data_IF_501215645159
#
_entry.id   IF_501215645159
#
_cell.length_a   1.000
_cell.length_b   1.000
_cell.length_c   1.000
_cell.angle_alpha   90.00
_cell.angle_beta   90.00
_cell.angle_gamma   90.00
#
_symmetry.space_group_name_H-M   'P 1'
#
loop_
_entity.id
_entity.type
_entity.pdbx_description
1 polymer ?
#
# COMPACT_ATOMS: atom_id res chain seq x y z
N UNK A 1 2.56 -1.39 -8.00
CA UNK A 1 2.29 -2.33 -8.57
C UNK A 1 1.21 -1.26 -9.08
N UNK A 2 0.69 -1.10 -10.70
CA UNK A 2 -0.34 -0.31 -11.03
C UNK A 2 -1.24 -0.82 -11.86
N UNK A 3 -2.54 -0.64 -12.02
CA UNK A 3 -3.53 -0.95 -12.55
C UNK A 3 -4.59 -0.87 -13.60
N UNK A 4 -5.27 -1.46 -14.05
CA UNK A 4 -5.91 -0.87 -15.43
C UNK A 4 -5.21 -0.27 -16.55
N UNK A 5 -4.21 -1.13 -16.65
CA UNK A 5 -3.66 -1.36 -17.97
C UNK A 5 -2.34 0.07 -17.90
N UNK A 6 -2.36 0.94 -16.74
CA UNK A 6 -1.79 2.24 -16.80
C UNK A 6 -0.13 2.07 -16.55
N UNK A 7 0.80 2.73 -16.81
CA UNK A 7 2.24 2.41 -16.95
C UNK A 7 2.82 2.78 -15.47
N UNK A 8 3.64 2.44 -14.68
CA UNK A 8 4.14 3.03 -13.51
C UNK A 8 5.29 4.29 -13.96
N UNK A 9 5.02 5.99 -13.09
CA UNK A 9 5.62 6.59 -13.28
C UNK A 9 6.52 6.57 -12.01
N UNK A 10 7.78 7.20 -12.90
CA UNK A 10 9.02 6.81 -12.28
C UNK A 10 9.73 8.67 -12.33
N UNK A 11 10.76 8.71 -11.72
CA UNK A 11 11.15 9.96 -12.03
C UNK A 11 12.66 9.60 -12.89
N UNK A 12 12.70 8.46 -12.71
CA UNK A 12 14.15 7.80 -13.43
C UNK A 12 13.53 8.00 -15.02
N UNK A 13 12.73 8.10 -15.67
CA UNK A 13 11.96 8.36 -17.03
C UNK A 13 12.52 9.91 -17.55
N UNK A 14 12.09 10.45 -16.50
CA UNK A 14 12.53 11.94 -16.80
C UNK A 14 13.62 12.45 -16.67
N UNK A 15 14.61 12.59 -17.53
CA UNK A 15 16.38 12.87 -17.45
C UNK A 15 16.73 14.36 -16.87
N UNK A 16 15.78 15.37 -16.72
CA UNK A 16 16.26 16.42 -15.45
C UNK A 16 16.05 16.42 -14.26
N UNK A 17 15.11 15.47 -13.91
CA UNK A 17 14.34 15.42 -12.72
C UNK A 17 15.32 13.72 -12.48
N UNK A 18 15.47 12.85 -12.94
CA UNK A 18 16.86 11.79 -12.36
C UNK A 18 17.80 12.06 -12.26
N UNK A 19 18.51 13.38 -12.93
CA UNK A 19 19.31 13.90 -12.79
C UNK A 19 19.49 14.64 -11.44
N UNK A 20 18.45 14.99 -10.45
CA UNK A 20 18.35 15.16 -9.48
C UNK A 20 17.94 14.91 -8.66
N UNK A 21 17.43 13.40 -8.51
CA UNK A 21 16.53 12.50 -7.60
C UNK A 21 17.38 11.40 -7.20
N UNK A 22 16.82 10.94 -5.68
CA UNK A 22 16.91 9.69 -4.98
C UNK A 22 15.40 8.80 -5.60
N UNK A 23 15.93 7.92 -6.37
CA UNK A 23 14.80 6.78 -6.39
C UNK A 23 14.91 5.59 -5.35
N UNK A 24 13.75 5.90 -4.45
CA UNK A 24 14.54 5.36 -3.07
C UNK A 24 13.19 3.96 -3.14
N UNK A 25 13.61 2.94 -3.25
CA UNK A 25 12.29 1.88 -2.60
C UNK A 25 12.33 0.52 -1.73
N UNK A 26 11.94 0.25 -1.54
CA UNK A 26 11.88 -1.04 -0.17
C UNK A 26 11.34 -2.55 -1.12
N UNK A 27 12.47 -3.55 -0.52
CA UNK A 27 12.18 -4.93 -0.79
C UNK A 27 10.86 -5.32 -0.03
N UNK A 28 10.54 -4.99 0.81
CA UNK A 28 9.62 -4.89 2.07
C UNK A 28 8.16 -5.67 1.92
N UNK A 29 7.59 -5.00 1.22
CA UNK A 29 6.25 -4.73 0.44
C UNK A 29 5.95 -5.78 -0.58
N UNK A 30 6.91 -5.63 -1.84
CA UNK A 30 6.55 -6.22 -2.76
C UNK A 30 7.17 -7.68 -2.66
N UNK A 31 8.28 -7.83 -1.61
CA UNK A 31 8.66 -9.35 -1.72
C UNK A 31 8.23 -9.95 -0.02
N UNK A 32 7.38 -9.55 0.30
CA UNK A 32 6.69 -9.90 1.48
C UNK A 32 8.04 -10.43 2.35
N UNK A 33 8.58 -9.87 2.60
CA UNK A 33 10.20 -9.88 3.11
C UNK A 33 10.30 -8.50 4.44
N UNK A 34 9.46 -8.25 4.77
CA UNK A 34 8.94 -6.23 5.63
C UNK A 34 9.70 -6.02 6.85
N UNK A 35 9.93 -7.37 7.74
CA UNK A 35 10.85 -7.97 8.54
C UNK A 35 12.53 -7.55 7.93
N UNK A 36 13.02 -7.39 7.02
CA UNK A 36 14.31 -8.12 6.45
C UNK A 36 14.85 -6.51 6.36
N UNK A 37 13.74 -5.72 6.45
CA UNK A 37 14.64 -3.93 6.69
C UNK A 37 15.51 -3.72 5.71
N UNK A 38 15.64 -3.89 4.34
CA UNK A 38 16.42 -4.21 2.91
C UNK A 38 15.58 -2.95 2.26
N UNK A 39 16.20 -2.44 1.71
CA UNK A 39 16.00 -1.35 0.50
C UNK A 39 17.07 -0.91 -0.64
N UNK A 40 17.03 -0.54 -1.44
CA UNK A 40 17.73 0.17 -2.08
C UNK A 40 17.30 2.23 -2.57
N UNK A 41 18.65 2.43 -3.19
CA UNK A 41 18.64 3.86 -3.63
C UNK A 41 19.45 3.96 -4.96
N UNK A 42 18.96 4.71 -5.90
CA UNK A 42 19.50 4.53 -7.36
C UNK A 42 19.24 6.20 -7.50
N UNK A 43 20.70 7.20 -7.83
CA UNK A 43 20.41 8.18 -8.01
C UNK A 43 21.87 8.15 -8.90
N UNK A 44 22.24 9.57 -9.57
CA UNK A 44 23.44 10.17 -10.26
C UNK A 44 24.48 9.99 -9.57
N UNK A 45 25.75 9.77 -9.84
CA UNK A 45 27.15 9.39 -9.19
C UNK A 45 27.12 10.38 -8.29
N UNK A 46 26.83 11.98 -8.97
CA UNK A 46 27.19 12.93 -7.54
C UNK A 46 26.34 13.21 -6.72
N UNK A 47 24.88 12.78 -6.40
CA UNK A 47 24.31 12.42 -5.33
C UNK A 47 24.53 11.15 -4.46
N UNK A 48 24.83 10.22 -5.31
CA UNK A 48 25.43 9.13 -4.67
C UNK A 48 26.87 9.09 -3.44
N UNK A 49 27.60 9.70 -4.33
CA UNK A 49 28.97 9.95 -3.76
C UNK A 49 28.47 10.70 -2.73
N UNK A 50 27.94 11.92 -1.90
CA UNK A 50 27.48 12.57 -0.82
C UNK A 50 26.38 11.34 -0.12
N UNK A 51 25.64 10.88 -0.61
CA UNK A 51 24.76 9.75 0.00
C UNK A 51 25.29 8.52 0.69
N UNK A 52 26.69 8.22 0.31
CA UNK A 52 27.22 7.51 0.50
C UNK A 52 28.12 7.92 1.89
N UNK A 53 28.53 8.73 1.93
CA UNK A 53 28.82 9.74 3.13
C UNK A 53 28.41 9.69 4.44
N UNK A 54 26.96 10.53 3.95
CA UNK A 54 26.15 10.01 5.53
C UNK A 54 25.88 8.54 5.90
N UNK A 55 25.31 7.64 4.39
CA UNK A 55 25.39 6.00 5.05
C UNK A 55 26.14 5.69 5.81
N UNK A 56 27.73 5.69 5.40
CA UNK A 56 28.43 4.96 6.16
C UNK A 56 28.50 5.66 7.65
N UNK A 57 28.39 6.58 8.02
CA UNK A 57 27.96 6.97 9.71
C UNK A 57 26.34 7.12 10.24
N UNK A 58 25.86 7.07 9.37
CA UNK A 58 24.57 6.15 9.50
C UNK A 58 24.14 5.01 9.82
N UNK A 59 24.34 4.35 8.68
CA UNK A 59 23.90 3.01 8.90
C UNK A 59 24.92 1.97 8.81
N UNK A 60 26.01 2.59 8.22
CA UNK A 60 27.63 1.56 8.09
C UNK A 60 26.67 0.98 7.09
N UNK A 61 26.13 -0.40 7.11
CA UNK A 61 25.93 -1.79 6.44
C UNK A 61 24.70 -2.34 6.58
N UNK A 62 24.12 -2.74 5.73
CA UNK A 62 22.73 -3.55 5.83
C UNK A 62 23.19 -5.24 5.66
N UNK A 63 22.38 -5.81 6.51
CA UNK A 63 22.27 -7.66 6.38
C UNK A 63 22.54 -8.01 5.22
N UNK A 64 24.00 -8.60 5.03
CA UNK A 64 24.79 -8.85 3.63
C UNK A 64 23.82 -10.47 3.53
N UNK A 65 23.38 -11.18 4.41
CA UNK A 65 22.77 -12.81 4.20
C UNK A 65 21.46 -12.09 2.95
N UNK A 66 21.12 -11.24 3.84
CA UNK A 66 19.34 -11.01 3.19
C UNK A 66 19.25 -10.19 1.58
N UNK A 67 20.56 -9.36 1.55
CA UNK A 67 21.32 -8.78 0.28
C UNK A 67 21.58 -9.96 -0.63
N UNK A 68 21.84 -11.29 -0.36
CA UNK A 68 22.20 -12.39 -0.96
C UNK A 68 21.28 -12.93 -1.68
N UNK A 69 20.36 -13.29 -0.41
CA UNK A 69 18.77 -14.12 -0.66
C UNK A 69 17.95 -13.18 -1.41
N UNK A 70 18.06 -11.67 -1.59
CA UNK A 70 17.28 -10.98 -2.37
C UNK A 70 17.41 -11.08 -3.60
N UNK A 71 19.09 -11.20 -3.62
CA UNK A 71 20.05 -11.20 -5.14
C UNK A 71 19.59 -12.57 -5.70
N UNK A 72 19.54 -13.31 -5.46
CA UNK A 72 19.19 -14.76 -5.57
C UNK A 72 17.97 -14.85 -5.98
N UNK A 73 16.76 -14.06 -5.13
CA UNK A 73 15.17 -13.98 -5.45
C UNK A 73 14.94 -13.05 -6.90
N UNK A 74 15.84 -12.44 -7.42
CA UNK A 74 15.45 -11.14 -8.18
C UNK A 74 15.83 -12.34 -9.51
N UNK A 75 16.66 -12.99 -9.82
CA UNK A 75 16.95 -13.71 -10.58
C UNK A 75 15.97 -14.55 -11.77
N UNK A 76 14.48 -14.91 -10.65
CA UNK A 76 13.42 -15.06 -11.30
C UNK A 76 12.49 -13.94 -11.55
N UNK A 77 12.47 -13.61 -12.80
CA UNK A 77 11.55 -12.21 -13.04
C UNK A 77 9.61 -12.61 -12.80
N UNK A 78 9.58 -13.91 -12.83
CA UNK A 78 8.19 -14.08 -12.95
C UNK A 78 7.71 -13.75 -11.03
N UNK A 79 8.48 -14.03 -9.96
CA UNK A 79 7.85 -14.12 -9.06
C UNK A 79 7.96 -12.09 -8.42
N UNK A 80 8.11 -11.43 -9.44
CA UNK A 80 7.60 -10.20 -8.78
C UNK A 80 6.71 -9.33 -10.30
N UNK A 81 7.28 -9.56 -11.55
CA UNK A 81 6.14 -8.48 -12.28
C UNK A 81 5.04 -9.34 -12.61
N UNK A 82 4.37 -10.92 -12.04
CA UNK A 82 3.03 -10.90 -12.16
C UNK A 82 2.00 -10.58 -11.23
N UNK A 83 2.53 -9.24 -10.09
CA UNK A 83 2.03 -8.96 -8.78
C UNK A 83 0.84 -8.23 -8.94
N UNK A 84 1.55 -7.61 -10.63
CA UNK A 84 0.51 -6.12 -10.83
C UNK A 84 -0.98 -6.96 -10.83
N UNK A 85 -1.07 -7.90 -11.84
CA UNK A 85 -2.53 -9.15 -12.22
C UNK A 85 -3.15 -9.12 -10.63
N UNK A 86 -2.28 -9.76 -10.16
CA UNK A 86 -2.58 -10.95 -8.97
C UNK A 86 -2.84 -9.66 -7.98
N UNK A 87 -2.81 -8.53 -7.31
CA UNK A 87 -3.44 -7.63 -6.69
C UNK A 87 -4.75 -7.05 -7.43
N UNK A 88 -4.20 -6.69 -8.46
CA UNK A 88 -5.50 -6.21 -9.25
C UNK A 88 -6.95 -7.14 -9.58
N UNK A 89 -6.64 -8.68 -9.36
CA UNK A 89 -7.70 -9.28 -9.26
C UNK A 89 -8.06 -9.01 -7.93
N UNK A 90 -7.12 -9.24 -6.53
CA UNK A 90 -7.76 -9.22 -5.39
C UNK A 90 -8.56 -7.92 -4.87
N UNK A 91 -8.30 -6.71 -5.55
CA UNK A 91 -8.70 -5.12 -5.76
C UNK A 91 -9.90 -5.37 -6.50
N UNK A 92 -10.44 -6.35 -7.38
CA UNK A 92 -11.23 -5.97 -8.28
C UNK A 92 -12.17 -7.31 -7.70
N UNK A 93 -12.16 -8.14 -6.88
CA UNK A 93 -13.06 -9.11 -6.02
C UNK A 93 -13.65 -8.09 -4.77
N UNK A 94 -12.59 -7.73 -4.16
CA UNK A 94 -13.42 -6.93 -3.06
C UNK A 94 -13.97 -5.69 -3.45
N UNK A 95 -13.49 -5.19 -4.44
CA UNK A 95 -14.49 -3.84 -5.36
C UNK A 95 -16.08 -4.49 -5.71
N UNK A 96 -15.65 -5.72 -6.18
CA UNK A 96 -17.47 -5.97 -6.79
C UNK A 96 -18.07 -6.29 -5.75
N UNK A 97 -17.36 -6.93 -4.26
CA UNK A 97 -18.21 -7.50 -3.64
C UNK A 97 -18.58 -6.15 -2.69
N UNK A 98 -18.45 -4.91 -2.85
CA UNK A 98 -18.86 -3.58 -2.01
C UNK A 98 -19.54 -2.80 -3.42
N UNK A 99 -19.68 -3.22 -4.42
CA UNK A 99 -20.67 -2.35 -5.27
C UNK A 99 -22.13 -2.21 -4.89
N UNK A 100 -22.72 -3.25 -3.93
CA UNK A 100 -24.16 -3.31 -3.54
C UNK A 100 -24.25 -2.51 -2.28
N UNK A 101 -22.77 -2.30 -1.74
CA UNK A 101 -23.36 -1.60 -0.26
C UNK A 101 -22.97 0.12 -0.52
N UNK A 102 -23.50 0.73 1.02
CA UNK A 102 -23.47 2.50 0.38
C UNK A 102 -22.03 2.88 0.80
N UNK A 103 -21.21 1.86 1.04
CA UNK A 103 -19.54 2.86 0.86
C UNK A 103 -19.23 3.17 -0.44
N UNK A 104 -19.42 4.19 -0.63
CA UNK A 104 -18.40 5.12 -1.82
C UNK A 104 -16.78 4.68 -2.17
N UNK A 105 -17.10 3.87 -3.20
CA UNK A 105 -15.52 3.33 -3.29
C UNK A 105 -14.65 4.10 -4.14
N UNK A 106 -13.65 5.30 -3.16
CA UNK A 106 -12.76 5.81 -4.00
C UNK A 106 -11.67 5.16 -5.15
N UNK A 107 -11.48 5.69 -6.34
CA UNK A 107 -10.40 4.72 -7.23
C UNK A 107 -8.93 4.63 -6.12
N UNK A 108 -8.78 3.50 -7.22
CA UNK A 108 -7.36 2.53 -6.62
C UNK A 108 -6.63 2.01 -7.87
N UNK A 109 -6.01 2.79 -8.27
CA UNK A 109 -5.52 2.44 -9.46
C UNK A 109 -3.96 1.95 -9.48
N UNK A 110 -3.65 1.31 -8.08
CA UNK A 110 -2.29 0.77 -7.81
C UNK A 110 -2.53 0.44 -5.67
N UNK A 111 -1.13 0.05 -5.20
CA UNK A 111 -1.05 -0.80 -3.78
C UNK A 111 -1.78 -2.07 -3.52
N UNK A 112 -1.98 -1.55 -2.61
CA UNK A 112 -2.70 -3.06 -2.33
C UNK A 112 -4.32 -2.57 -0.98
N UNK A 113 -4.32 -1.27 -1.15
CA UNK A 113 -5.28 -0.79 -0.56
C UNK A 113 -6.25 -0.32 -1.45
N UNK A 114 -8.05 -0.14 -0.54
CA UNK A 114 -9.18 0.34 -1.01
C UNK A 114 -9.66 1.29 -0.21
N UNK A 115 -9.59 2.81 -0.63
CA UNK A 115 -9.87 3.48 0.38
C UNK A 115 -11.57 3.77 0.08
N UNK A 116 -12.54 3.87 0.61
CA UNK A 116 -13.69 3.76 0.85
C UNK A 116 -14.08 5.68 1.68
N UNK A 117 -14.66 5.95 1.43
CA UNK A 117 -15.74 7.00 1.98
C UNK A 117 -17.32 6.52 2.78
N UNK A 118 -17.31 6.52 4.38
CA UNK A 118 -18.24 5.85 4.85
C UNK A 118 -19.32 6.67 5.16
N UNK A 119 -19.34 8.30 5.14
CA UNK A 119 -19.87 9.15 5.53
C UNK A 119 -21.79 8.89 4.88
N UNK A 120 -21.94 8.30 3.78
CA UNK A 120 -23.31 8.07 3.38
C UNK A 120 -24.09 6.89 3.44
N UNK A 121 -23.28 5.93 4.85
CA UNK A 121 -23.89 4.54 4.53
C UNK A 121 -25.39 4.73 5.39
N UNK A 122 -25.77 5.86 6.08
CA UNK A 122 -27.34 6.10 6.47
C UNK A 122 -27.46 5.25 7.56
N UNK A 123 -26.78 5.53 9.07
CA UNK A 123 -26.26 4.27 9.96
C UNK A 123 -25.90 5.56 11.03
N UNK A 124 -26.05 5.60 12.04
CA UNK A 124 -25.64 6.30 13.39
C UNK A 124 -24.77 6.80 13.72
N UNK A 125 -23.56 5.74 13.10
CA UNK A 125 -22.33 5.14 13.11
C UNK A 125 -21.35 5.97 11.93
N UNK A 126 -21.65 6.49 10.84
CA UNK A 126 -21.53 7.30 9.56
C UNK A 126 -21.09 8.29 10.27
N UNK A 127 -21.62 9.27 11.37
CA UNK A 127 -21.52 10.46 12.09
C UNK A 127 -20.59 10.54 13.35
N UNK A 128 -19.96 9.24 13.10
CA UNK A 128 -18.74 9.30 13.61
C UNK A 128 -17.16 10.01 13.39
N UNK A 129 -16.22 10.05 14.18
CA UNK A 129 -14.74 10.29 13.24
C UNK A 129 -14.03 9.13 13.20
N UNK A 130 -13.28 9.25 12.07
CA UNK A 130 -13.11 7.86 11.39
C UNK A 130 -12.27 7.00 11.82
N UNK A 131 -11.31 7.42 13.08
CA UNK A 131 -10.84 6.87 14.07
C UNK A 131 -12.06 5.93 14.84
N UNK A 132 -13.02 6.58 15.48
CA UNK A 132 -14.17 6.01 16.31
C UNK A 132 -14.78 5.19 15.39
N UNK A 133 -15.35 5.02 14.07
CA UNK A 133 -15.33 4.94 13.21
C UNK A 133 -15.08 2.61 12.69
N UNK A 134 -13.65 3.36 12.79
CA UNK A 134 -12.76 1.97 12.40
C UNK A 134 -12.48 1.66 13.45
N UNK A 135 -12.92 1.97 14.99
CA UNK A 135 -12.91 0.92 16.30
C UNK A 135 -14.11 0.37 16.65
N UNK A 136 -15.60 1.15 16.12
CA UNK A 136 -16.32 0.24 15.77
C UNK A 136 -17.01 -0.85 15.18
N UNK A 137 -16.30 -0.84 13.69
CA UNK A 137 -15.98 -1.34 12.68
C UNK A 137 -15.17 -2.73 12.84
N UNK A 138 -14.14 -2.71 13.76
CA UNK A 138 -13.26 -3.62 14.81
C UNK A 138 -14.10 -4.42 15.77
N UNK A 139 -14.56 -3.83 16.52
CA UNK A 139 -15.31 -4.46 17.33
C UNK A 139 -16.95 -5.30 17.54
N UNK A 140 -17.64 -4.14 16.34
CA UNK A 140 -19.22 -5.00 16.00
C UNK A 140 -18.99 -5.95 14.96
N UNK A 141 -18.43 -5.10 13.98
CA UNK A 141 -18.75 -5.50 12.45
C UNK A 141 -17.43 -7.30 12.50
N UNK A 142 -16.50 -6.88 13.02
CA UNK A 142 -15.10 -7.94 12.61
C UNK A 142 -14.15 -7.46 11.36
N UNK A 143 -14.13 -6.45 11.09
CA UNK A 143 -13.52 -5.59 9.81
C UNK A 143 -12.90 -4.68 10.94
N UNK A 144 -11.26 -5.06 10.18
CA UNK A 144 -10.68 -3.84 10.61
C UNK A 144 -10.12 -3.06 9.41
N UNK A 145 -10.39 -1.81 9.80
CA UNK A 145 -9.71 -0.67 8.63
C UNK A 145 -8.59 0.32 9.48
N UNK A 146 -8.25 1.09 8.32
CA UNK A 146 -7.45 2.02 9.08
C UNK A 146 -7.63 3.95 8.88
N UNK A 147 -8.02 4.61 9.28
CA UNK A 147 -8.58 5.72 9.44
C UNK A 147 -7.19 6.42 8.94
N UNK A 148 -8.08 7.01 7.04
CA UNK A 148 -7.00 8.07 6.65
C UNK A 148 -6.45 9.54 7.63
N UNK A 149 -7.24 9.87 8.37
CA UNK A 149 -6.86 10.81 9.14
C UNK A 149 -5.38 10.46 9.78
N UNK A 150 -5.16 9.55 10.16
CA UNK A 150 -3.76 9.22 10.78
C UNK A 150 -2.75 9.33 10.26
N UNK A 151 -3.13 9.92 9.16
CA UNK A 151 -1.28 10.02 7.64
C UNK A 151 -1.05 11.22 8.03
N UNK A 152 -2.60 12.26 8.72
CA UNK A 152 -2.27 13.51 8.56
C UNK A 152 -1.34 13.99 9.64
N UNK A 153 -0.13 15.31 9.59
CA UNK A 153 -0.17 15.79 10.83
C UNK A 153 -1.03 16.85 11.27
N UNK A 154 -2.01 17.29 11.08
CA UNK A 154 -2.73 17.84 11.55
C UNK A 154 -4.23 17.47 11.39
N UNK A 155 -5.36 17.59 12.29
CA UNK A 155 -6.70 16.69 12.60
C UNK A 155 -7.06 17.21 11.53
N UNK A 156 -7.63 16.19 10.21
CA UNK A 156 -8.40 16.21 9.06
C UNK A 156 -9.46 15.06 9.21
N UNK A 157 -10.77 15.41 9.46
CA UNK A 157 -11.27 14.36 9.09
C UNK A 157 -12.07 14.52 7.86
N UNK A 158 -12.16 13.13 6.64
CA UNK A 158 -12.00 13.36 5.68
C UNK A 158 -13.23 12.59 5.43
N UNK A 159 -14.35 11.60 6.80
CA UNK A 159 -14.96 10.34 6.41
C UNK A 159 -14.41 8.92 5.49
N UNK A 160 -13.01 9.57 5.44
CA UNK A 160 -12.49 7.98 4.81
C UNK A 160 -11.53 7.18 5.40
N UNK A 161 -11.91 5.86 5.21
CA UNK A 161 -11.15 4.84 5.82
C UNK A 161 -10.35 3.92 5.07
N UNK A 162 -9.49 2.92 4.94
CA UNK A 162 -8.84 2.04 4.05
C UNK A 162 -8.80 0.69 4.29
N UNK A 163 -8.89 -0.15 3.94
CA UNK A 163 -9.40 -1.29 3.82
C UNK A 163 -7.92 -2.00 2.64
N UNK A 164 -7.35 -3.17 3.33
CA UNK A 164 -6.26 -3.96 3.15
C UNK A 164 -6.94 -5.01 2.08
N UNK A 165 -6.43 -5.32 0.75
CA UNK A 165 -6.93 -6.40 -0.02
C UNK A 165 -5.93 -7.57 -0.11
N UNK A 166 -4.41 -7.14 0.84
CA UNK A 166 -3.38 -8.09 0.55
C UNK A 166 -4.20 -9.68 1.72
N UNK A 167 -4.99 -9.98 1.21
CA UNK A 167 -5.47 -11.32 2.00
C UNK A 167 -5.74 -12.27 1.49
N UNK A 168 -6.28 -13.43 1.43
CA UNK A 168 -6.84 -14.32 1.24
C UNK A 168 -7.76 -14.21 0.68
N UNK A 169 -8.59 -15.12 -0.20
CA UNK A 169 -9.55 -14.51 -0.66
C UNK A 169 -10.61 -15.63 0.22
N UNK A 170 -10.75 -15.88 0.84
CA UNK A 170 -11.96 -16.52 2.24
C UNK A 170 -12.05 -15.47 2.86
N UNK A 171 -11.02 -14.88 3.36
CA UNK A 171 -10.66 -13.27 4.12
C UNK A 171 -11.83 -12.71 3.80
N UNK A 172 -11.13 -12.04 2.31
CA UNK A 172 -11.72 -10.87 1.78
C UNK A 172 -13.71 -10.94 1.73
N UNK A 173 -13.57 -12.45 1.19
CA UNK A 173 -14.86 -12.69 1.08
C UNK A 173 -15.96 -12.69 2.86
N UNK A 174 -15.15 -13.21 3.75
CA UNK A 174 -15.69 -13.58 5.00
C UNK A 174 -16.09 -11.37 5.37
N UNK A 175 -14.79 -10.65 4.94
CA UNK A 175 -15.28 -9.29 5.55
C UNK A 175 -16.23 -8.65 4.49
N UNK A 176 -16.49 -9.01 3.13
CA UNK A 176 -17.59 -8.68 2.49
C UNK A 176 -18.81 -8.86 2.98
N UNK A 177 -18.98 -10.06 3.05
CA UNK A 177 -20.09 -10.79 3.73
C UNK A 177 -20.98 -9.89 4.94
N UNK A 178 -19.82 -9.48 5.60
CA UNK A 178 -19.99 -8.39 6.79
C UNK A 178 -20.63 -6.70 6.59
N UNK A 179 -19.80 -6.80 5.94
CA UNK A 179 -19.85 -5.39 5.28
C UNK A 179 -21.13 -4.56 4.39
N UNK A 180 -21.88 -6.13 3.97
CA UNK A 180 -23.05 -6.45 3.28
C UNK A 180 -24.09 -5.60 4.22
N UNK A 181 -23.87 -6.22 5.38
CA UNK A 181 -25.10 -6.14 6.71
C UNK A 181 -25.79 -4.47 7.04
N UNK A 182 -24.48 -4.04 6.50
CA UNK A 182 -24.16 -2.28 7.11
C UNK A 182 -25.13 -1.63 5.53
#
# INVERSE_FOLDING_TARGET
>A
MVYDGKSHQSVARHPELANRSFVISSFGKTYHVTGWKVGYVAAPEHLMHEFRKVHQFNVFTVNTPMQYGLAKYLECADHYLNLSDFYEQKRNFLRSGLANTKFKLLPSPGTYFQCVDYTQLGIPESQLSSADFCQWLTKDMRVAAIPVSAFYSEPVESGVIRFCFAKKEETLQSAIDRLQKI
#
